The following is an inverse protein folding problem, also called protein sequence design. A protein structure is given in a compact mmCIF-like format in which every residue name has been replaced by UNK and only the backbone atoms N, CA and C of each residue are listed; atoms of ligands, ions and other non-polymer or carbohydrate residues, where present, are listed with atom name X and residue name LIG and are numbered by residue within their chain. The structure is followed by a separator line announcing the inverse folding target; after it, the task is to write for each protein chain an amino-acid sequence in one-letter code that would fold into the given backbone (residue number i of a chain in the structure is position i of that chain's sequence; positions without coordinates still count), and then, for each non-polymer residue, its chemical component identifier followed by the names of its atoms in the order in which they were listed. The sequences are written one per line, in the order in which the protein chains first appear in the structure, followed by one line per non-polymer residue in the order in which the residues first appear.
data_IF_668456397149
#
_entry.id   IF_668456397149
#
_cell.length_a   1.000
_cell.length_b   1.000
_cell.length_c   1.000
_cell.angle_alpha   90.00
_cell.angle_beta   90.00
_cell.angle_gamma   90.00
#
_symmetry.space_group_name_H-M   'P 1'
#
loop_
_entity.id
_entity.type
_entity.pdbx_description
1 polymer ?
#
# COMPACT_ATOMS: atom_id res chain seq x y z
N UNK A 1 4.78 -48.78 -5.82
CA UNK A 1 4.09 -47.80 -6.71
C UNK A 1 3.91 -46.42 -6.16
N UNK A 2 4.70 -45.35 -6.41
CA UNK A 2 5.21 -44.68 -5.42
C UNK A 2 3.83 -43.16 -5.67
N UNK A 3 2.93 -43.26 -4.98
CA UNK A 3 2.05 -41.74 -4.71
C UNK A 3 2.67 -40.65 -4.85
N UNK A 4 3.61 -40.06 -6.30
CA UNK A 4 3.19 -38.63 -5.94
C UNK A 4 2.34 -37.48 -5.63
N UNK A 5 2.54 -37.30 -4.44
CA UNK A 5 1.55 -36.34 -3.58
C UNK A 5 1.11 -35.26 -5.16
N UNK A 6 0.02 -35.27 -5.57
CA UNK A 6 -0.04 -34.28 -6.86
C UNK A 6 -0.08 -32.84 -5.96
N UNK A 7 0.96 -31.85 -6.54
CA UNK A 7 0.55 -30.31 -6.13
C UNK A 7 -0.30 -30.37 -6.57
N UNK A 8 -1.58 -29.98 -6.02
CA UNK A 8 -3.08 -29.56 -6.48
C UNK A 8 -2.72 -28.17 -6.93
N UNK A 9 -3.09 -28.23 -8.22
CA UNK A 9 -2.71 -26.74 -8.93
C UNK A 9 -3.72 -25.70 -8.42
N UNK A 10 -3.54 -24.53 -7.86
CA UNK A 10 -4.17 -23.50 -7.63
C UNK A 10 -5.58 -23.49 -8.10
N UNK A 11 -6.23 -23.21 -7.20
CA UNK A 11 -7.84 -22.81 -7.76
C UNK A 11 -7.98 -21.90 -8.82
N UNK A 12 -8.89 -21.49 -9.73
CA UNK A 12 -8.79 -20.57 -10.96
C UNK A 12 -8.52 -18.75 -9.95
N UNK A 13 -9.14 -18.83 -8.06
CA UNK A 13 -9.08 -17.73 -7.68
C UNK A 13 -7.57 -16.95 -7.41
N UNK A 14 -7.03 -19.16 -6.64
CA UNK A 14 -5.50 -18.90 -6.86
C UNK A 14 -4.53 -18.53 -7.51
N UNK A 15 -4.58 -18.40 -8.77
CA UNK A 15 -4.03 -18.08 -9.93
C UNK A 15 -4.43 -16.48 -10.14
N UNK A 16 -5.51 -16.13 -10.57
CA UNK A 16 -6.29 -14.80 -10.67
C UNK A 16 -4.91 -14.04 -9.45
N UNK A 17 -5.70 -14.10 -8.36
CA UNK A 17 -4.86 -13.57 -7.31
C UNK A 17 -3.65 -13.31 -7.17
N UNK A 18 -2.65 -13.97 -7.59
CA UNK A 18 -1.49 -14.20 -7.51
C UNK A 18 -1.08 -13.33 -8.92
N UNK A 19 -1.42 -13.55 -10.00
CA UNK A 19 -1.34 -12.80 -11.48
C UNK A 19 -1.56 -11.17 -10.84
N UNK A 20 -2.64 -10.79 -10.49
CA UNK A 20 -3.13 -9.56 -9.90
C UNK A 20 -2.00 -9.10 -9.07
N UNK A 21 -1.69 -9.33 -7.89
CA UNK A 21 -0.56 -9.19 -6.86
C UNK A 21 1.08 -9.00 -7.73
N UNK A 22 1.22 -9.42 -8.50
CA UNK A 22 2.68 -9.63 -9.55
C UNK A 22 1.62 -8.71 -10.37
N UNK A 23 1.14 -7.98 -10.79
CA UNK A 23 0.83 -6.88 -11.95
C UNK A 23 0.90 -6.02 -11.34
N UNK A 24 0.35 -5.32 -10.52
CA UNK A 24 0.16 -4.04 -9.33
C UNK A 24 1.67 -4.12 -8.65
N UNK A 25 2.09 -5.29 -8.45
CA UNK A 25 4.00 -4.99 -7.94
C UNK A 25 4.67 -4.32 -8.54
N UNK A 26 4.62 -5.31 -9.87
CA UNK A 26 5.52 -4.66 -11.23
C UNK A 26 5.26 -3.26 -11.29
N UNK A 27 4.40 -2.98 -11.84
CA UNK A 27 3.67 -1.10 -11.50
C UNK A 27 4.11 -0.44 -11.04
N UNK A 28 3.60 -0.73 -9.65
CA UNK A 28 4.48 -0.24 -9.10
C UNK A 28 5.99 0.12 -8.76
N UNK A 29 6.55 -0.54 -8.69
CA UNK A 29 7.88 -0.66 -8.94
C UNK A 29 8.15 0.42 -9.95
N UNK A 30 7.98 -0.35 -11.29
CA UNK A 30 8.20 0.88 -12.41
C UNK A 30 7.74 1.87 -12.33
N UNK A 31 6.48 2.66 -12.25
CA UNK A 31 6.13 4.15 -11.75
C UNK A 31 6.95 4.31 -10.79
N UNK A 32 7.66 3.77 -9.58
CA UNK A 32 7.89 4.25 -8.75
C UNK A 32 9.81 4.52 -9.02
N UNK A 33 10.05 3.57 -9.70
CA UNK A 33 12.12 3.98 -10.45
C UNK A 33 11.78 5.18 -11.47
N UNK A 34 11.06 5.66 -12.06
CA UNK A 34 10.65 6.53 -13.32
C UNK A 34 10.36 7.28 -12.97
N UNK A 35 9.42 8.15 -11.55
CA UNK A 35 9.44 9.19 -10.78
C UNK A 35 10.59 9.41 -9.92
N UNK A 36 10.99 8.67 -8.96
CA UNK A 36 12.27 8.62 -8.44
C UNK A 36 13.56 9.49 -9.63
N UNK A 37 13.55 8.74 -10.33
CA UNK A 37 14.48 9.57 -11.37
C UNK A 37 13.87 10.96 -11.95
N UNK A 38 13.29 11.09 -12.24
CA UNK A 38 12.65 12.23 -12.86
C UNK A 38 12.43 13.39 -11.07
N UNK A 39 12.73 12.61 -10.20
CA UNK A 39 12.57 13.86 -8.85
C UNK A 39 14.08 13.79 -8.77
N UNK A 40 14.83 13.35 -8.71
CA UNK A 40 16.14 13.10 -8.91
C UNK A 40 17.07 14.40 -9.61
N UNK A 41 16.49 14.43 -10.88
CA UNK A 41 16.66 15.99 -12.01
C UNK A 41 16.07 16.61 -11.51
N UNK A 42 15.39 17.25 -10.18
CA UNK A 42 14.39 18.33 -9.61
C UNK A 42 14.77 18.50 -8.48
N UNK A 43 14.70 19.62 -8.15
CA UNK A 43 14.56 19.84 -6.47
C UNK A 43 13.40 19.35 -5.49
N UNK A 44 13.72 18.24 -5.05
CA UNK A 44 12.84 17.20 -4.73
C UNK A 44 11.88 17.67 -4.02
N UNK A 45 10.45 17.42 -4.08
CA UNK A 45 9.70 17.66 -3.15
C UNK A 45 9.55 15.80 -1.83
N UNK A 46 9.82 16.46 -0.49
CA UNK A 46 9.68 15.04 0.75
C UNK A 46 8.92 14.62 0.16
N UNK A 47 7.79 15.03 0.20
CA UNK A 47 5.84 14.27 0.20
C UNK A 47 6.17 13.45 -1.27
N UNK A 48 6.45 13.99 -2.24
CA UNK A 48 6.35 12.81 -3.66
C UNK A 48 7.91 11.80 -3.49
N UNK A 49 8.84 12.12 -2.80
CA UNK A 49 10.17 11.01 -2.30
C UNK A 49 9.25 9.77 -1.64
N UNK A 50 8.57 10.36 -0.43
CA UNK A 50 7.86 9.54 0.41
C UNK A 50 7.13 8.17 -0.15
N UNK A 51 6.27 9.23 -1.03
CA UNK A 51 5.26 8.33 -1.53
C UNK A 51 5.53 7.47 -2.84
N UNK A 52 6.62 7.35 -3.76
CA UNK A 52 7.39 6.99 -4.59
C UNK A 52 8.21 5.52 -3.56
N UNK A 53 9.05 6.26 -2.65
CA UNK A 53 9.91 4.85 -1.93
C UNK A 53 8.46 3.98 -1.37
N UNK A 54 7.37 4.45 -0.79
CA UNK A 54 6.10 3.83 -0.18
C UNK A 54 5.76 2.54 -1.45
N UNK A 55 5.68 3.19 -3.01
CA UNK A 55 5.34 2.43 -3.70
C UNK A 55 6.23 1.20 -4.07
N UNK A 56 7.85 1.86 -3.91
CA UNK A 56 8.85 1.09 -4.64
C UNK A 56 8.69 -0.16 -3.23
N UNK A 57 8.70 -0.18 -2.34
CA UNK A 57 9.20 -0.47 -0.87
C UNK A 57 7.49 -1.78 -1.40
N UNK A 58 6.49 -1.29 -1.15
CA UNK A 58 5.16 -1.72 -1.04
C UNK A 58 5.27 -2.90 -2.71
N UNK A 59 5.40 -2.44 -3.95
CA UNK A 59 5.71 -2.92 -5.06
C UNK A 59 6.74 -4.18 -4.96
N UNK A 60 7.65 -4.43 -4.21
CA UNK A 60 8.74 -5.21 -4.07
C UNK A 60 8.00 -6.39 -3.28
N UNK A 61 7.29 -5.72 -2.05
CA UNK A 61 6.65 -6.64 -1.15
C UNK A 61 5.85 -7.38 -1.82
N UNK A 62 4.74 -6.89 -2.85
CA UNK A 62 3.75 -7.78 -3.61
C UNK A 62 4.62 -8.59 -4.41
N UNK A 63 6.06 -8.48 -4.75
CA UNK A 63 6.50 -9.63 -5.69
C UNK A 63 7.10 -10.43 -5.09
N UNK A 64 7.70 -10.04 -4.00
CA UNK A 64 8.54 -10.53 -3.10
C UNK A 64 7.91 -12.00 -2.31
N UNK A 65 6.44 -11.35 -1.91
CA UNK A 65 5.73 -12.39 -0.74
C UNK A 65 4.65 -13.01 -1.49
N UNK A 66 4.78 -14.58 -1.87
CA UNK A 66 3.70 -15.44 -2.14
C UNK A 66 2.89 -15.30 -1.63
N UNK A 67 1.90 -16.11 -1.98
CA UNK A 67 0.39 -16.37 -1.32
C UNK A 67 0.41 -17.12 0.24
N UNK A 68 1.95 -17.74 0.22
CA UNK A 68 1.93 -18.56 1.62
C UNK A 68 1.65 -17.92 2.53
N UNK A 69 1.00 -16.92 3.13
CA UNK A 69 1.01 -16.84 4.46
C UNK A 69 0.87 -17.40 5.61
N UNK A 70 1.26 -18.79 5.53
CA UNK A 70 1.95 -19.36 6.79
C UNK A 70 2.30 -18.28 7.48
N UNK A 71 2.11 -17.77 8.67
CA UNK A 71 2.40 -16.99 9.61
C UNK A 71 1.29 -15.61 9.85
N UNK A 72 0.63 -15.29 8.91
CA UNK A 72 0.19 -13.85 9.72
C UNK A 72 -0.91 -14.04 10.20
N UNK A 73 -0.73 -14.19 11.17
CA UNK A 73 -2.00 -14.51 12.58
C UNK A 73 -3.25 -13.16 12.46
N UNK A 74 -4.02 -13.28 12.74
CA UNK A 74 -5.27 -12.25 13.05
C UNK A 74 -4.66 -10.77 13.12
N UNK A 75 -3.76 -10.74 14.26
CA UNK A 75 -2.96 -9.50 14.71
C UNK A 75 -2.30 -9.07 13.30
N UNK A 76 -1.96 -9.88 12.66
CA UNK A 76 -1.24 -8.89 11.57
C UNK A 76 -2.13 -8.45 10.19
N UNK A 77 -3.17 -8.79 10.28
CA UNK A 77 -4.46 -8.51 9.50
C UNK A 77 -5.14 -7.59 10.05
N UNK A 78 -5.42 -7.24 11.30
CA UNK A 78 -5.87 -6.09 12.15
C UNK A 78 -4.93 -4.74 12.36
N UNK A 79 -4.10 -5.11 12.26
CA UNK A 79 -2.60 -4.14 11.85
C UNK A 79 -2.96 -3.61 10.41
N UNK A 80 -2.74 -4.70 9.12
CA UNK A 80 -3.06 -3.97 8.50
C UNK A 80 -4.14 -3.56 7.88
N UNK A 81 -5.47 -3.59 8.57
CA UNK A 81 -6.64 -3.03 8.53
C UNK A 81 -6.53 -1.38 9.22
N UNK A 82 -6.18 -1.63 10.25
CA UNK A 82 -5.88 -0.41 11.07
C UNK A 82 -4.87 0.72 10.45
N UNK A 83 -4.51 0.41 9.87
CA UNK A 83 -3.11 1.30 9.28
C UNK A 83 -3.60 1.51 7.95
N UNK A 84 -4.71 0.86 7.33
CA UNK A 84 -5.26 1.36 5.70
C UNK A 84 -6.26 2.10 6.25
N UNK A 85 -7.19 1.54 7.01
CA UNK A 85 -8.98 2.60 7.52
C UNK A 85 -8.43 3.98 7.92
N UNK A 86 -7.13 3.92 8.88
CA UNK A 86 -7.03 5.13 9.93
C UNK A 86 -6.34 6.24 8.70
N UNK A 87 -5.46 5.38 8.03
CA UNK A 87 -5.00 5.96 6.89
C UNK A 87 -5.57 7.04 6.11
N UNK A 88 -6.92 6.04 5.23
CA UNK A 88 -7.82 6.85 4.47
C UNK A 88 -8.49 7.76 5.20
N UNK A 89 -9.01 7.39 6.37
CA UNK A 89 -9.86 8.59 7.47
C UNK A 89 -9.07 9.99 7.35
N UNK A 90 -7.53 10.14 7.58
CA UNK A 90 -6.79 11.12 7.58
C UNK A 90 -6.79 12.07 6.27
N UNK A 91 -6.83 10.92 4.94
CA UNK A 91 -6.55 11.82 3.69
C UNK A 91 -8.00 12.00 3.93
N UNK A 92 -9.08 11.49 4.18
CA UNK A 92 -10.18 11.78 3.82
C UNK A 92 -10.43 13.26 4.81
N UNK A 93 -9.65 14.13 5.38
CA UNK A 93 -10.09 15.30 6.19
C UNK A 93 -9.93 16.53 5.20
N UNK A 94 -11.06 17.09 4.92
CA UNK A 94 -11.04 18.35 4.33
C UNK A 94 -9.93 19.45 4.26
N UNK A 95 -9.58 19.85 3.47
CA UNK A 95 -8.21 20.55 3.55
C UNK A 95 -8.72 22.04 3.41
N UNK A 96 -8.95 22.56 4.61
CA UNK A 96 -9.90 24.47 4.60
C UNK A 96 -8.96 25.25 3.86
N UNK A 97 -7.87 25.31 3.30
CA UNK A 97 -7.32 26.06 2.32
C UNK A 97 -7.26 25.66 0.69
N UNK A 98 -7.84 26.63 0.03
CA UNK A 98 -7.42 26.44 -1.23
C UNK A 98 -5.90 27.12 -1.56
N UNK A 99 -4.97 25.68 -2.31
CA UNK A 99 -3.60 26.48 -2.67
C UNK A 99 -3.80 27.14 -3.88
N UNK A 100 -3.58 28.32 -4.33
CA UNK A 100 -4.24 28.91 -5.60
C UNK A 100 -3.73 28.15 -6.87
N UNK A 101 -4.53 28.59 -7.73
CA UNK A 101 -4.17 27.83 -9.35
C UNK A 101 -5.26 26.79 -9.52
N UNK A 102 -5.52 26.12 -8.34
CA UNK A 102 -7.12 25.16 -9.04
C UNK A 102 -8.12 26.01 -8.30
N UNK A 103 -9.16 26.35 -9.46
CA UNK A 103 -10.32 27.69 -8.73
C UNK A 103 -11.60 27.45 -7.98
N UNK A 104 -11.66 25.64 -8.49
CA UNK A 104 -12.69 24.79 -8.14
C UNK A 104 -12.73 24.02 -6.88
N UNK A 105 -11.45 23.76 -6.07
CA UNK A 105 -11.58 23.10 -5.41
C UNK A 105 -10.41 23.43 -3.93
N UNK A 106 -10.26 23.27 -3.23
CA UNK A 106 -9.30 22.98 -2.00
C UNK A 106 -9.14 21.77 -1.75
N UNK A 107 -7.50 21.88 -2.16
CA UNK A 107 -6.52 20.71 -2.01
C UNK A 107 -5.51 21.10 -1.09
N UNK A 108 -5.16 20.29 -0.71
CA UNK A 108 -3.47 20.52 -0.11
C UNK A 108 -2.25 19.83 -0.74
N UNK A 109 -1.76 20.60 -0.57
CA UNK A 109 -0.36 20.25 -1.67
C UNK A 109 0.25 19.59 -0.55
N UNK A 110 0.91 18.32 -1.11
CA UNK A 110 1.64 17.48 -0.50
C UNK A 110 0.87 16.24 -0.09
N UNK A 111 1.38 15.41 0.49
CA UNK A 111 1.14 13.88 1.00
C UNK A 111 0.37 14.23 2.98
N UNK A 112 -0.74 13.40 3.13
CA UNK A 112 -1.37 12.62 2.74
C UNK A 112 -2.71 13.34 1.50
N UNK A 113 -3.01 12.78 0.06
CA UNK A 113 -3.30 13.69 -0.51
C UNK A 113 -4.86 14.06 -0.21
N UNK A 114 -5.60 14.81 -0.56
CA UNK A 114 -7.01 15.17 -0.24
C UNK A 114 -7.81 14.63 -1.49
N UNK A 115 -8.24 13.54 -1.36
CA UNK A 115 -9.14 13.04 -2.24
C UNK A 115 -10.70 13.64 -2.02
N UNK A 116 -11.06 13.94 -0.92
CA UNK A 116 -12.27 14.41 -0.83
C UNK A 116 -12.25 16.24 -0.51
N UNK A 117 -12.91 16.78 -1.46
CA UNK A 117 -12.14 18.31 -1.34
C UNK A 117 -14.16 18.91 -1.50
N UNK A 118 -14.07 20.16 -0.90
CA UNK A 118 -14.99 20.64 -0.86
C UNK A 118 -15.59 21.46 -1.99
N UNK A 119 -16.40 21.76 -2.63
CA UNK A 119 -16.20 23.35 -3.63
C UNK A 119 -16.77 24.63 -2.72
N UNK A 120 -16.82 25.53 -3.44
CA UNK A 120 -17.34 27.12 -2.34
C UNK A 120 -18.71 26.75 -2.52
N UNK A 121 -19.91 26.77 -3.19
CA UNK A 121 -21.29 26.22 -2.99
C UNK A 121 -21.27 25.36 -1.78
N UNK A 122 -20.61 24.28 -1.06
CA UNK A 122 -20.45 23.21 -0.37
C UNK A 122 -20.93 21.98 -0.95
N UNK A 123 -21.06 21.65 -1.99
CA UNK A 123 -20.83 20.47 -3.06
C UNK A 123 -19.61 19.79 -2.18
N UNK A 124 -19.70 18.04 -2.35
CA UNK A 124 -18.89 17.25 -2.25
C UNK A 124 -18.09 16.91 -3.61
N UNK A 125 -16.53 16.74 -3.95
CA UNK A 125 -16.33 16.36 -4.53
C UNK A 125 -14.89 15.06 -4.41
N UNK A 126 -14.95 13.88 -4.82
CA UNK A 126 -13.94 13.28 -4.98
C UNK A 126 -13.00 12.93 -6.00
N UNK A 127 -11.84 13.25 -5.90
CA UNK A 127 -11.07 13.06 -7.00
C UNK A 127 -10.46 11.65 -6.97
N UNK A 128 -10.66 10.83 -7.67
CA UNK A 128 -10.45 9.62 -8.07
C UNK A 128 -9.06 9.02 -8.27
N UNK A 129 -8.34 9.89 -9.07
CA UNK A 129 -6.48 10.09 -9.00
C UNK A 129 -5.85 9.99 -7.40
N UNK A 130 -6.73 11.48 -6.37
CA UNK A 130 -5.82 10.92 -5.57
C UNK A 130 -6.40 10.18 -4.17
N UNK A 131 -7.84 9.36 -4.55
CA UNK A 131 -8.11 8.65 -3.79
C UNK A 131 -7.36 7.56 -4.41
N UNK A 132 -7.09 6.74 -5.57
CA UNK A 132 -5.90 5.64 -5.83
C UNK A 132 -4.92 5.57 -5.47
N UNK A 133 -4.30 7.14 -5.20
CA UNK A 133 -3.23 7.56 -4.95
C UNK A 133 -2.98 7.15 -3.36
N UNK A 134 -3.71 7.37 -2.48
CA UNK A 134 -3.76 7.38 -0.73
C UNK A 134 -4.58 5.70 -0.39
N UNK A 135 -5.25 5.23 -1.09
CA UNK A 135 -5.35 3.52 -1.29
C UNK A 135 -4.27 2.80 -1.46
N UNK A 136 -3.19 3.11 -2.46
CA UNK A 136 -2.21 2.67 -2.48
C UNK A 136 -1.04 2.80 -1.67
N UNK A 137 -0.76 3.97 -1.31
CA UNK A 137 0.16 4.49 -0.30
C UNK A 137 -0.46 3.68 1.02
N UNK A 138 -1.30 3.89 1.79
CA UNK A 138 -1.86 3.14 3.20
C UNK A 138 -2.39 1.56 2.84
N UNK A 139 -2.68 1.43 1.81
CA UNK A 139 -2.14 -0.48 1.32
C UNK A 139 -0.86 -0.78 1.83
N UNK A 140 -0.11 0.00 1.21
CA UNK A 140 1.70 -0.37 1.20
C UNK A 140 1.78 -0.32 2.24
N UNK A 141 1.40 0.81 3.30
CA UNK A 141 1.78 0.88 4.75
C UNK A 141 1.48 -0.34 5.26
N UNK A 142 0.05 -0.27 5.27
CA UNK A 142 -1.01 -1.91 6.21
C UNK A 142 0.49 -2.93 5.50
N UNK A 143 0.63 -3.28 4.57
CA UNK A 143 1.39 -4.35 3.87
C UNK A 143 2.64 -4.56 4.64
N UNK A 144 3.56 -3.41 5.32
CA UNK A 144 4.75 -3.37 5.84
C UNK A 144 4.49 -3.98 7.06
N UNK A 145 3.27 -2.83 7.40
CA UNK A 145 2.84 -3.72 8.97
C UNK A 145 2.61 -5.37 8.98
N UNK A 146 1.64 -5.75 8.58
CA UNK A 146 1.37 -7.06 8.24
C UNK A 146 2.72 -7.88 8.16
N UNK A 147 3.94 -7.90 6.85
CA UNK A 147 4.83 -8.16 7.15
C UNK A 147 6.14 -8.73 8.09
N UNK A 148 5.85 -7.17 8.51
CA UNK A 148 6.40 -7.05 10.00
C UNK A 148 6.11 -7.68 11.16
N UNK A 149 4.76 -7.99 11.66
CA UNK A 149 3.77 -9.02 12.31
C UNK A 149 4.03 -10.09 12.27
N UNK A 150 4.30 -10.78 10.81
CA UNK A 150 4.38 -12.19 10.50
C UNK A 150 6.10 -12.35 11.05
N UNK A 151 6.82 -11.39 10.51
CA UNK A 151 8.43 -11.83 10.82
C UNK A 151 8.59 -11.79 12.59
N UNK A 152 8.03 -10.84 12.89
CA UNK A 152 8.10 -10.88 14.75
C UNK A 152 7.53 -11.91 15.40
N UNK A 153 6.69 -12.80 14.71
CA UNK A 153 5.68 -14.27 14.69
C UNK A 153 7.05 -15.01 14.61
N UNK A 154 7.61 -15.25 13.57
CA UNK A 154 8.46 -16.21 13.27
C UNK A 154 9.58 -16.41 14.30
N UNK A 155 10.33 -15.06 14.22
CA UNK A 155 11.27 -15.14 15.35
C UNK A 155 10.96 -15.29 16.88
N UNK A 156 9.83 -15.08 17.91
CA UNK A 156 9.18 -15.33 18.85
C UNK A 156 8.93 -17.12 18.70
N UNK A 157 8.80 -17.69 17.46
CA UNK A 157 8.67 -18.87 17.70
C UNK A 157 9.75 -19.96 17.45
N UNK A 158 10.86 -19.30 16.89
CA UNK A 158 12.34 -19.65 16.92
C UNK A 158 12.70 -19.52 18.20
N UNK A 159 12.54 -18.51 19.47
CA UNK A 159 13.21 -18.51 20.52
C UNK A 159 12.52 -19.26 21.32
N UNK A 160 11.37 -19.23 21.10
CA UNK A 160 10.38 -20.33 22.27
C UNK A 160 10.67 -21.68 21.66
N UNK A 161 10.81 -22.10 20.73
CA UNK A 161 11.32 -23.58 20.73
C UNK A 161 12.53 -24.21 21.12
N UNK A 162 12.88 -23.80 21.82
CA UNK A 162 14.28 -24.55 21.96
C UNK A 162 14.39 -24.26 23.97
N UNK A 163 13.97 -24.25 24.38
CA UNK A 163 13.84 -24.63 25.84
C UNK A 163 12.94 -26.11 26.01
N UNK A 164 12.90 -26.99 25.57
CA UNK A 164 12.31 -28.47 26.01
C UNK A 164 13.41 -29.35 25.54
#
# INVERSE_FOLDING_TARGET
MSTVGGVESPGPWGSFGAGLRLLVGWFSVAIAILNLLAELDRLPDRAYLLFHAMLLVGGLLLISYGWGTAGTGPAGYAGFGAVLTGGMLVSALPANHAVCCMTAYSVRHGYPFTFLARDDGGGWHVDSPQLLADLLFWGYAGLIVLVLVAMARRISEHHGGGRN
#
